data_IF_298218581237
#
_entry.id   IF_298218581237
#
_cell.length_a   1.000
_cell.length_b   1.000
_cell.length_c   1.000
_cell.angle_alpha   90.00
_cell.angle_beta   90.00
_cell.angle_gamma   90.00
#
_symmetry.space_group_name_H-M   'P 1'
#
loop_
_entity.id
_entity.type
_entity.pdbx_description
1 polymer ?
#
# COMPACT_ATOMS: atom_id res chain seq x y z
N UNK A 1 5.04 25.57 -25.15
CA UNK A 1 6.21 24.61 -24.28
C UNK A 1 5.87 23.96 -23.44
N UNK A 2 6.03 22.37 -24.38
CA UNK A 2 5.75 21.25 -23.81
C UNK A 2 6.06 20.83 -22.14
N UNK A 3 5.31 20.07 -21.43
CA UNK A 3 6.13 20.00 -20.34
C UNK A 3 6.61 18.48 -20.74
N UNK A 4 7.93 18.19 -20.06
CA UNK A 4 8.50 16.80 -20.42
C UNK A 4 7.88 15.60 -19.19
N UNK A 5 6.73 15.28 -19.75
CA UNK A 5 6.18 14.11 -18.95
C UNK A 5 7.79 13.29 -18.49
N UNK A 6 7.73 12.64 -17.08
CA UNK A 6 8.17 12.10 -16.15
C UNK A 6 8.50 10.56 -17.31
N UNK A 7 9.84 9.85 -17.35
CA UNK A 7 9.53 8.49 -18.15
C UNK A 7 9.07 6.96 -17.31
N UNK A 8 8.81 7.41 -16.18
CA UNK A 8 8.37 6.41 -15.69
C UNK A 8 6.66 5.86 -14.95
N UNK A 9 6.27 6.97 -14.90
CA UNK A 9 4.55 7.15 -14.53
C UNK A 9 3.77 7.18 -15.51
N UNK A 10 3.06 7.29 -15.76
CA UNK A 10 1.90 8.45 -16.27
C UNK A 10 1.02 9.34 -16.38
N UNK A 11 0.91 8.85 -14.45
CA UNK A 11 0.15 9.83 -13.72
C UNK A 11 1.00 10.20 -12.19
N UNK A 12 0.96 11.21 -11.90
CA UNK A 12 1.98 11.84 -10.78
C UNK A 12 1.62 10.99 -9.26
N UNK A 13 0.28 10.82 -9.26
CA UNK A 13 -0.30 10.26 -8.05
C UNK A 13 -1.11 10.92 -6.58
N UNK A 14 -0.61 12.32 -6.77
CA UNK A 14 -1.11 13.56 -6.31
C UNK A 14 -2.82 13.50 -5.96
N UNK A 15 -3.56 13.34 -7.54
CA UNK A 15 -4.90 13.45 -7.40
C UNK A 15 -5.42 12.23 -6.60
N UNK A 16 -4.69 11.22 -6.77
CA UNK A 16 -5.54 9.25 -6.06
C UNK A 16 -5.45 9.84 -4.46
N UNK A 17 -4.02 10.76 -4.25
CA UNK A 17 -3.76 10.45 -3.13
C UNK A 17 -4.76 10.92 -1.86
N UNK A 18 -4.95 12.88 -2.77
CA UNK A 18 -6.20 13.80 -2.53
C UNK A 18 -7.39 12.85 -2.26
N UNK A 19 -8.06 12.22 -3.65
CA UNK A 19 -9.20 11.57 -3.56
C UNK A 19 -9.07 9.85 -2.40
N UNK A 20 -8.17 9.68 -2.22
CA UNK A 20 -8.36 8.72 -0.94
C UNK A 20 -8.10 9.03 0.26
N UNK A 21 -7.68 10.37 0.60
CA UNK A 21 -7.70 10.80 1.97
C UNK A 21 -8.96 11.47 2.40
N UNK A 22 -9.83 12.09 0.74
CA UNK A 22 -11.27 12.94 1.23
C UNK A 22 -11.77 11.67 1.35
N UNK A 23 -11.94 10.17 0.33
CA UNK A 23 -13.40 9.14 0.82
C UNK A 23 -12.87 8.64 2.47
N UNK A 24 -11.78 8.45 2.86
CA UNK A 24 -11.79 7.97 3.98
C UNK A 24 -11.96 8.22 5.47
N UNK A 25 -13.32 7.33 5.58
CA UNK A 25 -13.92 8.66 7.05
C UNK A 25 -13.26 8.18 8.26
N UNK A 26 -12.84 6.44 7.90
CA UNK A 26 -11.54 5.69 8.98
C UNK A 26 -10.19 5.79 8.67
N UNK A 27 -9.54 6.52 9.69
CA UNK A 27 -8.10 6.67 9.84
C UNK A 27 -7.06 5.32 9.74
N UNK A 28 -7.42 4.45 10.49
CA UNK A 28 -6.70 3.38 10.82
C UNK A 28 -7.28 1.68 10.55
N UNK A 29 -6.43 0.91 10.11
CA UNK A 29 -6.38 -0.30 9.47
C UNK A 29 -7.47 -0.93 10.38
N UNK A 30 -7.23 -0.78 12.08
CA UNK A 30 -8.31 -1.65 12.76
C UNK A 30 -10.04 -1.43 13.05
N UNK A 31 -10.12 -0.26 12.51
CA UNK A 31 -10.91 0.52 13.00
C UNK A 31 -11.86 0.50 11.44
N UNK A 32 -11.64 -0.41 10.72
CA UNK A 32 -12.90 -0.84 9.68
C UNK A 32 -13.83 -1.48 10.23
N UNK A 33 -15.28 -0.94 9.78
CA UNK A 33 -16.21 -1.62 10.24
C UNK A 33 -16.63 -3.46 9.68
N UNK A 34 -15.54 -3.45 9.28
CA UNK A 34 -15.43 -5.06 8.57
C UNK A 34 -14.25 -5.45 8.06
N UNK A 35 -14.10 -6.91 8.62
CA UNK A 35 -13.07 -7.20 8.49
C UNK A 35 -12.47 -7.37 7.26
N UNK A 36 -11.26 -6.92 6.28
CA UNK A 36 -10.78 -6.39 5.03
C UNK A 36 -9.51 -7.22 4.87
N UNK A 37 -8.76 -7.34 3.85
CA UNK A 37 -7.72 -7.99 3.49
C UNK A 37 -7.66 -7.20 2.51
N UNK A 38 -6.27 -6.14 2.22
CA UNK A 38 -5.84 -5.30 1.12
C UNK A 38 -4.32 -5.62 0.56
N UNK A 39 -4.07 -6.41 -0.64
CA UNK A 39 -2.67 -6.77 -0.56
C UNK A 39 -2.11 -6.09 -1.49
N UNK A 40 -0.53 -5.66 -1.34
CA UNK A 40 0.50 -5.18 -1.75
C UNK A 40 1.48 -5.78 -2.07
N UNK A 41 2.39 -5.33 -3.13
CA UNK A 41 3.53 -6.13 -2.97
C UNK A 41 4.88 -5.02 -2.70
N UNK A 42 5.71 -5.76 -1.94
CA UNK A 42 6.90 -4.63 -1.59
C UNK A 42 8.37 -4.58 -2.59
N UNK A 43 8.62 -4.16 -3.51
CA UNK A 43 9.54 -4.12 -4.43
C UNK A 43 11.08 -4.07 -4.03
N UNK A 44 11.00 -3.49 -2.58
CA UNK A 44 12.12 -3.21 -1.93
C UNK A 44 12.83 -4.65 -1.06
N UNK A 45 12.01 -5.59 -0.61
CA UNK A 45 11.87 -6.74 -0.31
C UNK A 45 11.59 -8.02 -1.37
N UNK A 46 10.88 -7.67 -2.46
CA UNK A 46 10.63 -8.51 -3.45
C UNK A 46 9.62 -9.91 -3.04
N UNK A 47 8.37 -9.30 -2.02
CA UNK A 47 7.42 -10.13 -1.43
C UNK A 47 6.30 -9.31 -1.26
N UNK A 48 4.98 -10.22 -1.59
CA UNK A 48 4.08 -10.21 -1.15
C UNK A 48 3.51 -9.38 0.42
N UNK A 49 3.25 -8.36 0.35
CA UNK A 49 2.47 -7.95 1.93
C UNK A 49 1.35 -7.68 2.13
N UNK A 50 0.38 -8.66 2.73
CA UNK A 50 -1.48 -8.15 2.96
C UNK A 50 -1.21 -7.60 4.32
N UNK A 51 -1.78 -6.52 4.03
CA UNK A 51 -2.74 -5.23 5.31
C UNK A 51 -3.99 -6.32 5.54
N UNK A 52 -4.68 -6.59 6.73
CA UNK A 52 -5.41 -6.69 7.31
C UNK A 52 -6.14 -6.17 8.42
N UNK A 53 -7.19 -6.04 8.64
CA UNK A 53 -8.05 -6.18 10.12
C UNK A 53 -7.16 -6.62 11.14
N UNK A 54 -7.95 -8.06 11.32
CA UNK A 54 -7.53 -8.76 11.96
C UNK A 54 -6.10 -8.99 12.63
N UNK A 55 -5.10 -8.92 11.69
CA UNK A 55 -3.40 -8.55 12.29
C UNK A 55 -3.57 -7.66 12.64
N UNK A 56 -4.15 -5.94 12.53
CA UNK A 56 -4.01 -5.05 12.85
C UNK A 56 -4.76 -5.12 14.33
N UNK A 57 -6.24 -5.53 14.74
CA UNK A 57 -6.98 -5.56 15.79
C UNK A 57 -5.38 -6.34 17.02
N UNK A 58 -5.23 -7.67 16.40
CA UNK A 58 -4.45 -8.55 17.11
C UNK A 58 -2.83 -7.97 18.10
N UNK A 59 -2.77 -6.55 16.90
CA UNK A 59 -1.42 -5.80 17.54
C UNK A 59 -1.24 -4.38 17.34
N UNK A 60 -2.04 -3.96 18.35
CA UNK A 60 -2.38 -2.41 18.47
C UNK A 60 -1.13 -1.65 18.37
N UNK A 61 0.10 -1.98 18.45
CA UNK A 61 1.49 -1.41 18.36
C UNK A 61 1.87 -1.39 17.04
N UNK A 62 0.83 -2.26 15.86
CA UNK A 62 1.42 -2.22 14.61
C UNK A 62 0.07 -1.08 13.99
N UNK A 63 0.05 0.24 14.18
CA UNK A 63 -0.54 1.59 13.51
C UNK A 63 -0.37 1.79 12.64
N UNK A 64 -1.39 0.90 11.56
CA UNK A 64 -1.04 1.67 9.85
C UNK A 64 -2.33 1.94 9.14
N UNK A 65 -2.12 3.06 8.86
CA UNK A 65 -3.19 4.19 8.44
C UNK A 65 -3.53 3.19 7.17
N UNK A 66 -5.31 3.54 6.74
CA UNK A 66 -6.15 2.72 5.79
C UNK A 66 -5.67 3.28 4.59
N UNK A 67 -5.18 4.78 4.53
CA UNK A 67 -4.89 5.45 3.71
C UNK A 67 -3.63 5.09 2.96
N UNK A 68 -2.85 4.63 3.80
CA UNK A 68 -1.40 4.16 2.93
C UNK A 68 -1.58 3.12 2.06
N UNK A 69 -2.24 2.19 3.00
CA UNK A 69 -2.44 0.37 2.19
C UNK A 69 -3.33 0.49 1.22
N UNK A 70 -4.17 1.55 0.88
CA UNK A 70 -5.34 1.94 0.07
C UNK A 70 -4.23 2.79 -1.19
N UNK A 71 -3.36 3.62 -1.27
CA UNK A 71 -2.35 4.12 -2.21
C UNK A 71 -1.71 2.84 -2.55
N UNK A 72 -0.95 1.91 -1.57
CA UNK A 72 -0.41 0.95 -2.43
C UNK A 72 -0.66 -0.09 -3.04
N UNK A 73 -1.98 -0.48 -2.53
CA UNK A 73 -2.68 -1.39 -3.07
C UNK A 73 -3.45 -0.74 -4.60
N UNK A 74 -3.27 0.80 -4.55
CA UNK A 74 -3.59 1.20 -6.28
C UNK A 74 -2.58 1.72 -7.13
N UNK A 75 -1.49 1.60 -6.26
CA UNK A 75 0.00 1.62 -7.23
C UNK A 75 0.30 0.74 -8.60
N UNK A 76 -0.87 0.72 -9.48
CA UNK A 76 -0.45 -0.02 -10.74
C UNK A 76 1.13 0.06 -11.29
N UNK A 77 1.83 -0.62 -11.39
CA UNK A 77 3.42 -0.55 -12.32
C UNK A 77 2.73 0.46 -13.96
N UNK A 78 3.40 1.31 -14.31
CA UNK A 78 3.53 2.18 -15.41
C UNK A 78 2.77 3.17 -15.43
N UNK A 79 1.40 3.18 -14.82
CA UNK A 79 0.45 4.11 -14.51
C UNK A 79 0.47 5.05 -13.09
N UNK A 80 1.19 4.43 -12.24
CA UNK A 80 1.37 4.86 -10.96
C UNK A 80 2.68 4.72 -10.44
N UNK A 81 3.21 5.99 -9.56
CA UNK A 81 4.31 5.61 -9.06
C UNK A 81 4.19 5.03 -7.87
N UNK A 82 5.15 4.09 -7.43
CA UNK A 82 5.35 3.34 -6.47
C UNK A 82 5.68 4.38 -5.04
N UNK A 83 4.67 3.56 -3.93
CA UNK A 83 4.50 4.54 -2.99
C UNK A 83 5.41 3.82 -1.41
N UNK A 84 5.65 5.07 -0.89
CA UNK A 84 6.91 4.96 0.18
C UNK A 84 5.87 5.70 1.27
N UNK A 85 5.93 4.63 2.53
CA UNK A 85 5.58 5.12 4.10
C UNK A 85 6.69 4.51 5.19
N UNK A 86 6.62 5.05 6.15
CA UNK A 86 7.32 4.23 7.65
C UNK A 86 6.06 3.84 8.81
N UNK A 87 6.13 3.36 9.16
CA UNK A 87 5.11 2.63 9.89
C UNK A 87 6.03 2.43 11.09
N UNK A 88 5.69 3.56 11.97
CA UNK A 88 6.55 2.92 13.61
C UNK A 88 5.63 2.23 14.81
N UNK A 89 6.17 1.11 15.07
CA UNK A 89 5.85 0.18 15.92
C UNK A 89 6.70 -0.06 17.00
N UNK A 90 6.22 -1.06 17.95
CA UNK A 90 7.23 -0.81 19.37
C UNK A 90 8.33 -1.82 19.33
N UNK A 91 8.27 -2.48 18.06
CA UNK A 91 9.35 -2.97 17.88
C UNK A 91 10.70 -2.53 16.85
N UNK A 92 10.36 -1.26 16.47
CA UNK A 92 10.88 -0.15 15.75
C UNK A 92 10.10 -0.09 14.55
N UNK A 93 10.76 1.06 13.48
CA UNK A 93 10.46 1.67 12.51
C UNK A 93 10.37 0.78 11.36
N UNK A 94 9.55 0.32 10.79
CA UNK A 94 9.16 -0.75 9.43
C UNK A 94 9.23 0.21 8.24
N UNK A 95 9.75 0.10 7.32
CA UNK A 95 9.85 0.97 6.03
C UNK A 95 8.95 0.21 5.16
N UNK A 96 8.22 0.81 4.60
CA UNK A 96 7.63 0.18 2.96
C UNK A 96 7.51 0.42 1.92
N UNK A 97 7.56 -0.13 0.71
CA UNK A 97 7.99 0.46 -1.19
C UNK A 97 6.92 -0.18 -1.52
N UNK A 98 5.53 0.48 -1.68
CA UNK A 98 4.54 -0.77 -1.89
C UNK A 98 4.30 -0.06 -3.80
N UNK A 99 3.71 -1.40 -4.30
CA UNK A 99 3.00 -1.33 -5.25
C UNK A 99 1.64 -2.34 -5.20
N UNK A 100 0.96 -2.11 -6.94
CA UNK A 100 -0.04 -2.73 -6.67
C UNK A 100 0.11 -4.59 -6.54
N UNK A 101 -0.96 -5.03 -5.70
CA UNK A 101 -1.05 -6.45 -5.16
C UNK A 101 -0.63 -7.40 -6.34
N UNK A 102 -1.28 -7.17 -7.81
CA UNK A 102 -1.70 -7.58 -8.89
C UNK A 102 -0.24 -8.03 -9.17
N UNK A 103 1.01 -7.48 -9.00
CA UNK A 103 2.16 -7.60 -9.23
C UNK A 103 3.17 -9.26 -8.97
N UNK A 104 2.40 -9.42 -7.50
CA UNK A 104 2.60 -10.56 -6.97
C UNK A 104 1.98 -11.79 -7.72
N UNK A 105 0.95 -11.44 -8.75
CA UNK A 105 0.20 -12.65 -9.42
C UNK A 105 1.33 -13.01 -10.34
N UNK A 106 2.25 -12.00 -11.10
CA UNK A 106 3.36 -12.49 -12.05
C UNK A 106 4.81 -12.58 -11.75
N UNK A 107 5.13 -13.10 -10.28
CA UNK A 107 6.08 -13.40 -9.92
C UNK A 107 5.79 -14.37 -9.41
N UNK A 108 6.67 -15.93 -10.08
CA UNK A 108 6.22 -17.18 -9.90
C UNK A 108 6.11 -17.35 -7.69
N UNK A 109 5.19 -16.84 -7.29
CA UNK A 109 5.46 -17.48 -5.93
C UNK A 109 4.37 -18.49 -5.93
N UNK A 110 5.10 -19.65 -5.59
CA UNK A 110 4.99 -20.80 -5.58
C UNK A 110 4.02 -20.89 -4.23
N UNK A 111 2.95 -20.86 -4.01
CA UNK A 111 2.16 -21.18 -2.37
C UNK A 111 2.27 -22.32 -2.14
N UNK A 112 3.36 -22.51 -1.51
CA UNK A 112 3.10 -23.80 -0.41
C UNK A 112 2.49 -23.91 0.15
N UNK A 113 1.53 -24.87 0.40
CA UNK A 113 0.46 -25.14 1.14
C UNK A 113 1.68 -26.70 2.10
#
# INVERSE_FOLDING_TARGET
>A
MGRKRSILSQCDGDYQHNKIMEMLVVKFLHQTLTDVIIPTFDIRLLQPISFSTLKAKRNASKVSWLSDNCIGTSAAPYYMPPYYFEMHASTGTKKFNLVDGVVAANIPVSFSS
#
